data_IF_605459059908
#
_entry.id   IF_605459059908
#
_cell.length_a   1.000
_cell.length_b   1.000
_cell.length_c   1.000
_cell.angle_alpha   90.00
_cell.angle_beta   90.00
_cell.angle_gamma   90.00
#
_symmetry.space_group_name_H-M   'P 1'
#
loop_
_entity.id
_entity.type
_entity.pdbx_description
1 polymer ?
#
# COMPACT_ATOMS: atom_id res chain seq x y z
N UNK A 1 -0.04 39.27 -49.82
CA UNK A 1 -1.02 38.14 -49.70
C UNK A 1 -0.75 36.86 -49.90
N UNK A 2 -0.85 36.07 -48.43
CA UNK A 2 -0.36 35.09 -48.85
C UNK A 2 -0.65 34.33 -47.21
N UNK A 3 -2.05 34.28 -46.93
CA UNK A 3 -2.66 33.27 -45.30
C UNK A 3 -2.21 32.20 -45.91
N UNK A 4 -1.55 31.63 -44.52
CA UNK A 4 -1.40 30.64 -44.19
C UNK A 4 -2.42 29.84 -43.03
N UNK A 5 -3.23 29.22 -43.65
CA UNK A 5 -4.19 28.10 -42.58
C UNK A 5 -3.40 27.19 -42.09
N UNK A 6 -3.64 27.90 -40.16
CA UNK A 6 -3.06 26.76 -39.17
C UNK A 6 -4.68 26.00 -39.36
N UNK A 7 -4.74 24.87 -39.64
CA UNK A 7 -5.80 24.20 -38.98
C UNK A 7 -5.74 23.08 -37.64
N UNK A 8 -5.53 23.66 -36.93
CA UNK A 8 -5.58 22.67 -35.42
C UNK A 8 -6.39 22.00 -35.56
N UNK A 9 -6.14 20.30 -35.86
CA UNK A 9 -6.03 18.69 -35.57
C UNK A 9 -6.26 18.83 -34.24
N UNK A 10 -7.63 19.25 -33.68
CA UNK A 10 -7.69 18.84 -32.19
C UNK A 10 -7.93 17.32 -31.86
N UNK A 11 -7.01 16.20 -32.22
CA UNK A 11 -6.97 14.73 -31.96
C UNK A 11 -7.34 14.49 -30.03
N UNK A 12 -8.26 14.61 -29.79
CA UNK A 12 -8.05 14.22 -28.12
C UNK A 12 -7.91 13.03 -28.22
N UNK A 13 -6.93 12.50 -27.68
CA UNK A 13 -6.65 11.31 -27.24
C UNK A 13 -7.00 11.24 -25.75
N UNK A 14 -8.07 10.12 -26.06
CA UNK A 14 -8.59 9.83 -24.35
C UNK A 14 -7.67 9.02 -23.96
N UNK A 15 -7.22 9.57 -23.08
CA UNK A 15 -6.48 8.72 -21.76
C UNK A 15 -6.95 7.88 -21.21
N UNK A 16 -7.88 6.25 -21.11
CA UNK A 16 -7.81 5.31 -20.25
C UNK A 16 -7.01 5.45 -19.23
N UNK A 17 -7.49 5.98 -18.09
CA UNK A 17 -7.34 5.28 -17.21
C UNK A 17 -7.43 3.79 -16.34
N UNK A 18 -6.44 3.62 -15.95
CA UNK A 18 -6.66 1.48 -16.11
C UNK A 18 -7.16 1.72 -14.15
N UNK A 19 -8.40 1.57 -14.20
CA UNK A 19 -9.10 1.03 -13.31
C UNK A 19 -8.45 -0.09 -12.63
N UNK A 20 -8.14 -0.32 -11.20
CA UNK A 20 -7.84 -1.48 -10.43
C UNK A 20 -9.85 -1.89 -10.43
N UNK A 21 -9.32 -2.80 -10.29
CA UNK A 21 -11.15 -4.26 -10.56
C UNK A 21 -10.83 -4.20 -8.61
N UNK A 22 -11.68 -3.34 -7.84
CA UNK A 22 -12.26 -3.85 -6.30
C UNK A 22 -13.13 -4.39 -6.06
N UNK A 23 -13.51 -5.04 -4.96
CA UNK A 23 -14.54 -5.80 -4.55
C UNK A 23 -14.50 -5.91 -2.89
N UNK A 24 -15.35 -5.39 -1.68
CA UNK A 24 -15.49 -5.64 -0.50
C UNK A 24 -16.56 -6.95 0.09
N UNK A 25 -15.77 -7.62 0.73
CA UNK A 25 -16.31 -8.87 1.30
C UNK A 25 -16.72 -8.69 2.83
N UNK A 26 -18.09 -8.42 3.43
CA UNK A 26 -18.47 -8.30 4.70
C UNK A 26 -18.34 -9.58 5.49
N UNK A 27 -18.14 -9.43 6.59
CA UNK A 27 -18.31 -10.31 8.03
C UNK A 27 -19.70 -10.26 9.17
N UNK A 28 -19.62 -11.20 9.29
CA UNK A 28 -20.56 -11.08 10.71
C UNK A 28 -19.31 -10.57 11.97
N UNK A 29 -19.84 -9.71 13.19
CA UNK A 29 -18.94 -9.85 14.39
C UNK A 29 -18.37 -11.57 14.81
N UNK A 30 -16.79 -11.68 15.06
CA UNK A 30 -16.13 -12.52 15.87
C UNK A 30 -16.30 -13.61 14.49
N UNK A 31 -16.45 -13.87 13.35
CA UNK A 31 -16.40 -14.70 12.41
C UNK A 31 -15.87 -14.91 11.55
N UNK A 32 -15.05 -15.47 10.86
CA UNK A 32 -14.57 -15.55 9.33
C UNK A 32 -15.08 -16.56 8.49
N UNK A 33 -16.04 -16.94 8.52
CA UNK A 33 -16.96 -17.70 7.39
C UNK A 33 -17.68 -16.30 6.65
N UNK A 34 -17.81 -16.71 5.37
CA UNK A 34 -18.63 -16.28 4.48
C UNK A 34 -19.59 -16.20 4.53
N UNK A 35 -20.87 -15.04 4.93
CA UNK A 35 -22.14 -15.32 4.64
C UNK A 35 -22.89 -15.32 3.53
N UNK A 36 -23.18 -16.07 2.90
CA UNK A 36 -24.22 -16.61 2.06
C UNK A 36 -24.29 -15.63 1.07
N UNK A 37 -25.09 -14.81 1.65
CA UNK A 37 -24.92 -13.20 0.53
C UNK A 37 -23.65 -12.97 -0.11
N UNK A 38 -22.59 -12.83 0.62
CA UNK A 38 -21.22 -12.17 0.61
C UNK A 38 -21.13 -13.39 -0.47
N UNK A 39 -20.84 -14.52 -0.31
CA UNK A 39 -20.34 -15.74 -1.03
C UNK A 39 -21.31 -15.56 -2.89
N UNK A 40 -22.49 -15.12 -2.62
CA UNK A 40 -23.08 -14.50 -3.99
C UNK A 40 -22.37 -13.81 -4.24
N UNK A 41 -22.34 -12.56 -3.82
CA UNK A 41 -21.51 -11.47 -4.53
C UNK A 41 -19.96 -11.79 -4.61
N UNK A 42 -19.54 -12.18 -4.27
CA UNK A 42 -17.93 -12.61 -4.16
C UNK A 42 -17.91 -13.63 -6.03
N UNK A 43 -18.62 -14.63 -5.68
CA UNK A 43 -18.74 -15.31 -6.77
C UNK A 43 -19.11 -14.53 -7.98
N UNK A 44 -20.50 -13.89 -8.23
CA UNK A 44 -20.37 -12.89 -9.40
C UNK A 44 -19.36 -11.97 -9.38
N UNK A 45 -18.70 -11.65 -8.76
CA UNK A 45 -17.44 -10.49 -8.46
C UNK A 45 -16.60 -11.45 -9.82
N UNK A 46 -16.20 -12.50 -8.87
CA UNK A 46 -15.21 -13.60 -9.58
C UNK A 46 -15.44 -13.80 -10.90
N UNK A 47 -16.95 -14.63 -11.57
CA UNK A 47 -17.32 -14.77 -12.79
C UNK A 47 -16.78 -13.30 -13.79
N UNK A 48 -17.01 -12.16 -13.45
CA UNK A 48 -16.55 -11.05 -14.30
C UNK A 48 -15.24 -10.70 -14.54
N UNK A 49 -14.08 -11.92 -13.56
CA UNK A 49 -12.84 -11.82 -14.06
C UNK A 49 -12.51 -12.67 -14.92
N UNK A 50 -12.76 -13.40 -15.62
CA UNK A 50 -12.81 -14.61 -16.17
C UNK A 50 -12.41 -14.33 -17.79
N UNK A 51 -12.79 -12.97 -18.16
CA UNK A 51 -12.62 -12.62 -19.60
C UNK A 51 -11.64 -11.10 -19.48
N UNK A 52 -11.01 -11.45 -18.70
CA UNK A 52 -9.95 -10.34 -18.09
C UNK A 52 -8.27 -11.33 -17.45
N UNK A 53 -7.54 -10.50 -18.81
CA UNK A 53 -6.33 -11.37 -18.23
C UNK A 53 -5.49 -10.09 -16.92
N UNK A 54 -5.25 -11.01 -15.94
CA UNK A 54 -5.48 -10.97 -14.56
C UNK A 54 -3.35 -10.82 -14.11
N UNK A 55 -3.17 -9.96 -14.20
CA UNK A 55 -1.68 -9.55 -13.41
C UNK A 55 -1.74 -10.06 -12.02
N UNK A 56 -2.22 -9.72 -11.36
CA UNK A 56 -2.16 -9.79 -9.76
C UNK A 56 -3.65 -9.80 -9.03
N UNK A 57 -3.82 -9.96 -8.05
CA UNK A 57 -4.45 -10.44 -7.02
C UNK A 57 -4.08 -10.06 -5.64
N UNK A 58 -4.71 -8.82 -4.83
CA UNK A 58 -4.26 -8.69 -3.36
C UNK A 58 -5.44 -8.52 -2.55
N UNK A 59 -5.42 -9.83 -0.96
CA UNK A 59 -6.47 -9.89 -0.69
C UNK A 59 -6.17 -9.36 0.90
N UNK A 60 -6.79 -8.37 1.68
CA UNK A 60 -6.92 -7.23 2.97
C UNK A 60 -7.84 -7.87 3.61
N UNK A 61 -7.68 -8.41 4.89
CA UNK A 61 -8.93 -8.57 6.00
C UNK A 61 -8.92 -7.35 6.99
N UNK A 62 -9.89 -6.94 7.58
CA UNK A 62 -9.98 -6.31 8.17
C UNK A 62 -10.75 -6.36 9.63
N UNK A 63 -10.85 -6.31 10.72
CA UNK A 63 -11.80 -6.19 12.08
C UNK A 63 -12.27 -4.83 12.60
N UNK A 64 -13.52 -4.88 13.06
CA UNK A 64 -13.90 -3.13 13.71
C UNK A 64 -13.00 -3.19 15.21
N UNK A 65 -13.08 -2.12 15.86
CA UNK A 65 -12.45 -1.50 16.92
C UNK A 65 -12.60 -2.50 18.06
N UNK A 66 -13.24 -3.75 18.45
CA UNK A 66 -13.34 -4.26 19.04
C UNK A 66 -12.77 -5.35 19.24
N UNK A 67 -12.20 -5.76 20.92
CA UNK A 67 -10.94 -6.54 20.81
C UNK A 67 -9.94 -6.22 21.04
N UNK A 68 -8.64 -7.07 21.11
CA UNK A 68 -7.04 -6.92 21.17
C UNK A 68 -7.12 -6.79 19.90
N UNK A 69 -5.60 -6.42 20.29
CA UNK A 69 -4.94 -6.04 19.05
C UNK A 69 -4.79 -7.29 18.05
N UNK A 70 -3.96 -8.25 18.81
CA UNK A 70 -3.21 -9.65 18.58
C UNK A 70 -4.50 -10.30 18.11
N UNK A 71 -5.77 -10.59 18.71
CA UNK A 71 -6.92 -11.09 18.44
C UNK A 71 -7.51 -10.64 16.90
N UNK A 72 -7.85 -9.35 16.91
CA UNK A 72 -8.05 -8.55 15.90
C UNK A 72 -7.06 -9.32 14.68
N UNK A 73 -5.93 -8.93 14.74
CA UNK A 73 -4.68 -9.51 13.81
C UNK A 73 -4.97 -10.82 13.63
N UNK A 74 -4.94 -11.70 14.12
CA UNK A 74 -5.76 -13.35 13.65
C UNK A 74 -6.87 -13.39 13.18
N UNK A 75 -8.05 -12.80 13.76
CA UNK A 75 -9.15 -12.61 12.82
C UNK A 75 -8.77 -12.16 11.45
N UNK A 76 -8.51 -11.00 11.46
CA UNK A 76 -8.42 -10.18 10.38
C UNK A 76 -7.45 -11.06 8.95
N UNK A 77 -6.65 -12.59 9.79
CA UNK A 77 -5.83 -12.97 8.85
C UNK A 77 -6.53 -14.09 8.50
N UNK A 78 -7.42 -14.77 9.13
CA UNK A 78 -8.28 -15.86 9.24
C UNK A 78 -9.70 -15.59 7.98
N UNK A 79 -9.92 -14.53 8.22
CA UNK A 79 -10.89 -13.80 6.98
C UNK A 79 -9.91 -13.92 5.43
N UNK A 80 -9.10 -13.23 5.74
CA UNK A 80 -8.26 -13.25 4.56
C UNK A 80 -7.92 -14.04 4.17
N UNK A 81 -7.42 -15.55 4.73
CA UNK A 81 -6.94 -16.85 4.02
C UNK A 81 -8.43 -17.78 3.59
N UNK A 82 -9.58 -17.71 3.74
CA UNK A 82 -10.94 -17.62 4.03
C UNK A 82 -11.67 -17.44 2.59
N UNK A 83 -11.44 -15.93 1.87
CA UNK A 83 -11.17 -15.35 0.64
C UNK A 83 -10.28 -16.09 -0.24
N UNK A 84 -8.81 -16.22 0.56
CA UNK A 84 -8.11 -16.88 -0.73
C UNK A 84 -8.38 -18.47 -1.03
N UNK A 85 -8.98 -19.30 -0.09
CA UNK A 85 -9.25 -20.84 0.16
C UNK A 85 -10.66 -20.32 -1.23
N UNK A 86 -11.42 -19.79 -0.98
CA UNK A 86 -12.73 -19.37 -1.82
C UNK A 86 -12.46 -19.05 -2.96
N UNK A 87 -11.26 -17.91 -3.16
CA UNK A 87 -10.81 -17.67 -5.52
C UNK A 87 -10.37 -19.23 -5.79
N UNK A 88 -9.08 -19.62 -4.62
CA UNK A 88 -8.55 -21.26 -5.48
C UNK A 88 -10.11 -22.04 -5.76
N UNK A 89 -10.59 -21.89 -4.34
CA UNK A 89 -11.57 -23.24 -4.39
C UNK A 89 -12.47 -23.15 -6.48
N UNK A 90 -12.64 -21.63 -6.68
CA UNK A 90 -13.18 -21.41 -8.04
C UNK A 90 -12.58 -21.12 -9.10
N UNK A 91 -11.64 -21.78 -9.22
CA UNK A 91 -10.21 -22.07 -10.11
C UNK A 91 -9.55 -20.66 -10.60
N UNK A 92 -9.56 -20.06 -9.66
CA UNK A 92 -8.13 -18.65 -9.51
C UNK A 92 -6.97 -19.47 -9.69
N UNK A 93 -5.68 -19.20 -10.09
CA UNK A 93 -4.49 -19.61 -9.60
C UNK A 93 -4.11 -19.19 -8.65
N UNK A 94 -3.57 -19.53 -7.96
CA UNK A 94 -2.93 -19.37 -6.38
C UNK A 94 -1.85 -18.59 -6.75
N UNK A 95 -1.12 -18.70 -7.93
CA UNK A 95 0.04 -17.90 -8.23
C UNK A 95 -0.27 -16.05 -8.74
N UNK A 96 -1.66 -16.18 -8.97
CA UNK A 96 -1.80 -14.87 -9.16
C UNK A 96 -2.36 -14.05 -8.00
N UNK A 97 -2.91 -14.95 -6.58
CA UNK A 97 -3.03 -14.48 -5.41
C UNK A 97 -1.44 -13.90 -4.33
N UNK A 98 -0.84 -12.65 -5.18
CA UNK A 98 0.14 -11.96 -4.86
C UNK A 98 0.00 -12.52 -2.98
N UNK A 99 -0.99 -11.37 -2.43
CA UNK A 99 -0.62 -10.73 -1.04
C UNK A 99 -2.37 -11.22 -0.56
N UNK A 100 -2.09 -12.07 0.87
CA UNK A 100 -2.93 -12.08 1.71
C UNK A 100 -2.40 -12.07 3.31
N UNK A 101 -3.49 -10.75 3.41
CA UNK A 101 -2.50 -10.16 4.75
C UNK A 101 -3.98 -9.71 5.72
N UNK A 102 -4.14 -10.25 7.18
CA UNK A 102 -4.53 -9.47 7.93
C UNK A 102 -3.84 -8.31 8.32
N UNK A 103 -5.07 -7.42 8.57
CA UNK A 103 -4.59 -5.76 8.64
C UNK A 103 -5.09 -5.73 10.45
N UNK A 104 -5.96 -6.05 11.34
CA UNK A 104 -6.50 -5.96 12.23
C UNK A 104 -7.37 -4.81 12.33
N UNK A 105 -7.54 -4.46 13.68
CA UNK A 105 -8.75 -3.44 13.61
C UNK A 105 -8.54 -2.11 12.77
N UNK A 106 -9.84 -1.50 12.47
CA UNK A 106 -10.12 -0.35 12.10
C UNK A 106 -10.60 0.64 12.41
N UNK A 107 -9.73 1.37 13.06
CA UNK A 107 -10.47 2.72 14.22
C UNK A 107 -11.23 3.72 13.59
N UNK A 108 -12.42 3.19 14.90
CA UNK A 108 -13.73 4.54 14.34
C UNK A 108 -13.21 6.00 14.42
N UNK A 109 -14.16 6.80 13.24
CA UNK A 109 -14.15 8.08 13.02
C UNK A 109 -14.97 8.82 13.78
N UNK A 110 -15.72 8.56 14.03
CA UNK A 110 -17.08 9.45 13.93
C UNK A 110 -17.48 9.36 15.43
N UNK A 111 -18.28 10.67 16.08
CA UNK A 111 -18.31 11.15 16.82
C UNK A 111 -20.27 10.61 17.51
N UNK A 112 -20.52 10.93 16.79
CA UNK A 112 -22.44 10.14 16.42
C UNK A 112 -22.51 8.50 16.91
N UNK A 113 -23.53 8.39 18.18
CA UNK A 113 -23.52 7.03 18.84
C UNK A 113 -24.17 6.13 17.55
N UNK A 114 -25.36 6.97 16.73
CA UNK A 114 -26.36 5.68 16.15
C UNK A 114 -25.58 5.32 14.59
N UNK A 115 -24.31 5.88 14.70
CA UNK A 115 -23.84 5.42 13.23
C UNK A 115 -22.19 4.25 13.93
N UNK A 116 -22.80 3.84 14.64
CA UNK A 116 -21.22 3.39 15.11
C UNK A 116 -21.56 1.74 14.70
N UNK A 117 -22.50 1.51 14.80
CA UNK A 117 -22.71 -0.36 14.67
C UNK A 117 -22.82 -0.38 13.34
N UNK A 118 -23.39 0.44 12.31
CA UNK A 118 -22.99 0.37 11.04
C UNK A 118 -21.91 0.74 10.47
N UNK A 119 -21.14 1.67 10.91
CA UNK A 119 -19.47 1.67 10.84
C UNK A 119 -18.60 0.33 11.13
N UNK A 120 -19.07 -0.29 12.34
CA UNK A 120 -18.45 -1.22 12.36
C UNK A 120 -18.81 -2.63 11.50
N UNK A 121 -20.01 -2.68 11.26
CA UNK A 121 -20.24 -3.54 10.14
C UNK A 121 -19.24 -3.55 9.03
N UNK A 122 -19.21 -2.14 8.19
CA UNK A 122 -18.31 -2.08 6.96
C UNK A 122 -16.78 -1.85 7.29
N UNK A 123 -16.89 -2.00 8.23
CA UNK A 123 -15.05 -2.43 9.16
C UNK A 123 -14.69 -3.41 9.44
N UNK A 124 -15.74 -4.64 9.39
CA UNK A 124 -15.58 -6.30 9.60
C UNK A 124 -15.64 -6.49 7.88
N UNK A 125 -14.60 -6.51 7.19
CA UNK A 125 -14.22 -6.60 5.50
C UNK A 125 -13.20 -7.17 5.36
N UNK A 126 -12.83 -7.95 4.04
CA UNK A 126 -12.20 -8.32 3.30
C UNK A 126 -12.13 -7.31 2.23
N UNK A 127 -11.01 -6.85 1.81
CA UNK A 127 -10.83 -5.74 0.35
C UNK A 127 -10.02 -6.71 -0.67
N UNK A 128 -10.39 -6.47 -1.92
CA UNK A 128 -9.83 -7.40 -2.83
C UNK A 128 -9.57 -6.70 -4.07
N UNK A 129 -7.93 -6.39 -4.32
CA UNK A 129 -8.19 -5.83 -5.40
C UNK A 129 -7.07 -6.74 -6.51
N UNK A 130 -8.20 -6.35 -8.01
CA UNK A 130 -7.23 -7.23 -8.85
C UNK A 130 -6.81 -6.24 -9.82
N UNK A 131 -5.63 -6.45 -10.37
CA UNK A 131 -5.02 -5.56 -11.22
C UNK A 131 -4.90 -6.39 -12.57
N UNK A 132 -5.39 -5.57 -13.94
CA UNK A 132 -5.49 -6.47 -14.85
C UNK A 132 -4.13 -6.54 -15.84
N UNK A 133 -3.43 -7.38 -16.58
CA UNK A 133 -2.20 -7.36 -17.32
C UNK A 133 -2.31 -6.49 -18.48
N UNK A 134 -2.03 -5.95 -18.65
CA UNK A 134 -1.39 -4.94 -19.27
C UNK A 134 -0.90 -5.45 -21.07
N UNK A 135 -1.53 -5.22 -21.84
CA UNK A 135 -1.27 -5.87 -23.12
C UNK A 135 0.50 -5.32 -23.43
N UNK A 136 1.40 -6.18 -23.54
CA UNK A 136 2.73 -6.03 -23.82
C UNK A 136 3.02 -5.40 -25.26
N UNK A 137 3.14 -3.96 -25.08
CA UNK A 137 3.28 -2.64 -26.38
C UNK A 137 4.83 -3.55 -26.74
N UNK A 138 4.80 -4.12 -28.12
CA UNK A 138 5.89 -4.61 -28.94
C UNK A 138 6.21 -3.15 -29.44
N UNK A 139 7.54 -2.70 -28.92
CA UNK A 139 7.96 -1.53 -29.54
C UNK A 139 9.31 -2.47 -30.21
N UNK A 140 8.80 -2.53 -31.17
CA UNK A 140 10.43 -2.75 -32.24
C UNK A 140 11.51 -1.62 -32.65
N UNK A 141 12.71 -2.59 -31.73
CA UNK A 141 13.83 -1.86 -31.79
C UNK A 141 14.48 -1.49 -32.67
N UNK A 142 14.21 0.39 -32.49
CA UNK A 142 15.34 0.73 -33.54
C UNK A 142 16.52 1.16 -33.17
N UNK A 143 18.06 1.18 -33.80
CA UNK A 143 19.33 1.03 -33.46
C UNK A 143 19.27 2.57 -32.32
N UNK A 144 19.87 2.77 -31.58
CA UNK A 144 20.31 4.22 -30.82
C UNK A 144 21.59 4.50 -32.22
N UNK A 145 22.01 5.73 -32.38
CA UNK A 145 22.38 6.22 -32.57
C UNK A 145 22.73 7.70 -31.92
N UNK A 146 23.98 7.70 -31.04
CA UNK A 146 24.74 8.97 -30.18
C UNK A 146 24.27 10.15 -30.68
N UNK A 147 23.54 11.09 -29.82
CA UNK A 147 23.70 12.25 -30.24
C UNK A 147 23.91 13.07 -28.64
N UNK A 148 24.91 13.94 -28.56
CA UNK A 148 25.21 14.74 -27.26
C UNK A 148 24.42 15.45 -26.74
N UNK A 149 24.88 15.48 -25.24
CA UNK A 149 23.80 16.58 -24.70
C UNK A 149 24.05 18.12 -25.01
N UNK A 150 22.79 18.37 -25.22
CA UNK A 150 22.87 20.24 -24.97
C UNK A 150 21.23 20.59 -24.44
N UNK A 151 21.89 20.77 -23.02
CA UNK A 151 20.56 21.26 -22.29
C UNK A 151 19.52 22.62 -23.16
N UNK A 152 18.63 22.96 -23.52
CA UNK A 152 17.61 24.31 -23.31
C UNK A 152 16.56 23.85 -22.30
N UNK A 153 16.49 24.86 -21.75
CA UNK A 153 15.91 25.13 -20.49
C UNK A 153 14.46 25.27 -21.31
N UNK A 154 13.15 24.41 -20.80
CA UNK A 154 11.44 24.75 -20.57
C UNK A 154 11.11 24.37 -19.30
N UNK A 155 11.46 25.54 -18.46
CA UNK A 155 10.22 25.15 -17.26
C UNK A 155 8.89 25.07 -17.63
N UNK A 156 8.72 23.33 -16.89
CA UNK A 156 7.58 23.35 -16.40
C UNK A 156 7.90 22.57 -14.90
N UNK A 157 7.87 22.86 -13.94
CA UNK A 157 8.51 22.28 -12.70
C UNK A 157 8.05 20.55 -12.51
N UNK A 158 7.88 19.72 -13.08
CA UNK A 158 7.52 18.39 -12.71
C UNK A 158 8.92 17.54 -12.26
N UNK A 159 8.61 17.59 -10.71
CA UNK A 159 10.18 17.12 -10.04
C UNK A 159 9.45 15.72 -9.63
N UNK A 160 10.54 14.93 -10.70
CA UNK A 160 10.53 13.16 -10.83
C UNK A 160 11.75 12.94 -9.80
N UNK A 161 11.78 13.00 -8.77
CA UNK A 161 12.71 13.08 -8.06
C UNK A 161 12.49 11.98 -6.86
N UNK A 162 12.56 11.22 -5.94
CA UNK A 162 12.40 10.38 -4.95
C UNK A 162 12.19 11.13 -3.52
N UNK A 163 11.14 11.72 -3.40
CA UNK A 163 10.48 12.19 -1.90
C UNK A 163 11.32 11.83 -0.92
N UNK A 164 11.75 12.61 -0.08
CA UNK A 164 12.68 12.77 1.01
C UNK A 164 11.52 13.35 2.49
N UNK A 165 12.09 13.32 3.15
CA UNK A 165 11.69 13.73 4.83
C UNK A 165 11.80 15.17 4.39
N UNK A 166 12.76 15.96 3.83
CA UNK A 166 12.69 17.03 3.27
C UNK A 166 11.77 17.78 2.77
N UNK A 167 11.09 17.16 1.99
CA UNK A 167 9.75 17.46 1.22
C UNK A 167 8.08 17.97 2.22
N UNK A 168 8.87 16.99 3.16
CA UNK A 168 7.56 16.96 4.07
C UNK A 168 7.92 18.28 5.31
N UNK A 169 8.98 18.49 5.24
CA UNK A 169 9.17 19.55 5.90
C UNK A 169 8.87 21.22 5.29
N UNK A 170 8.88 20.92 3.50
CA UNK A 170 8.77 21.96 3.33
C UNK A 170 7.15 22.01 2.65
N UNK A 171 6.55 21.07 2.92
CA UNK A 171 4.77 21.19 2.68
C UNK A 171 4.57 21.09 0.95
N UNK A 172 5.71 20.44 0.23
CA UNK A 172 5.83 20.28 -0.93
C UNK A 172 4.55 18.97 -1.40
N UNK A 173 4.09 18.04 -0.51
CA UNK A 173 3.92 16.89 -0.49
C UNK A 173 2.16 16.57 -1.13
N UNK A 174 2.19 16.02 -1.26
CA UNK A 174 0.98 15.53 -2.24
C UNK A 174 0.00 13.77 -2.26
N UNK A 175 -0.98 13.84 -2.02
CA UNK A 175 -1.82 12.45 -2.36
C UNK A 175 -1.14 11.60 -3.08
N UNK A 176 -0.54 10.54 -2.60
CA UNK A 176 0.16 9.29 -3.61
C UNK A 176 1.67 9.34 -3.46
N UNK A 177 2.65 10.55 -2.64
CA UNK A 177 3.39 10.92 -2.92
C UNK A 177 4.45 9.49 -1.81
N UNK A 178 5.39 8.94 -1.88
CA UNK A 178 6.08 7.71 -1.17
C UNK A 178 7.34 8.00 -1.18
N UNK A 179 7.71 7.85 0.55
CA UNK A 179 8.58 8.70 1.01
C UNK A 179 9.60 7.58 1.59
N UNK A 180 10.53 7.45 1.01
CA UNK A 180 11.72 6.52 1.18
C UNK A 180 12.28 7.06 2.88
N UNK A 181 12.11 6.41 4.20
CA UNK A 181 12.79 6.94 5.27
C UNK A 181 14.10 6.25 5.14
N UNK A 182 15.23 7.44 4.80
CA UNK A 182 16.66 7.32 5.03
C UNK A 182 17.03 7.52 6.18
N UNK A 183 18.25 6.50 6.64
CA UNK A 183 19.14 6.62 7.21
C UNK A 183 18.18 5.76 8.82
N UNK A 184 17.09 5.00 8.55
CA UNK A 184 16.26 3.99 9.38
C UNK A 184 16.91 2.19 8.53
N UNK A 185 17.50 2.26 9.88
CA UNK A 185 18.42 0.66 9.85
C UNK A 185 17.46 -0.03 10.92
N UNK A 186 17.11 -1.31 10.35
CA UNK A 186 16.77 -2.32 11.27
C UNK A 186 18.27 -3.09 11.56
N UNK A 187 17.70 -3.76 12.92
CA UNK A 187 19.24 -4.85 13.08
C UNK A 187 18.29 -6.28 12.01
N UNK A 188 19.80 -6.83 11.45
CA UNK A 188 19.43 -7.89 10.37
C UNK A 188 18.62 -9.17 11.15
N UNK A 189 17.32 -9.34 10.36
CA UNK A 189 16.10 -10.59 10.33
C UNK A 189 15.59 -10.21 12.39
N UNK A 190 15.63 -8.88 12.19
CA UNK A 190 14.32 -7.97 13.66
C UNK A 190 14.22 -7.21 12.61
N UNK A 191 12.75 -7.06 13.73
CA UNK A 191 11.68 -5.70 13.65
C UNK A 191 12.15 -4.40 14.38
N UNK A 192 13.43 -4.08 15.15
CA UNK A 192 13.72 -3.09 15.88
C UNK A 192 14.77 -2.82 15.07
N UNK A 193 14.88 -1.30 15.15
CA UNK A 193 15.77 -0.36 14.63
C UNK A 193 17.39 -0.27 15.66
N UNK A 194 18.72 0.13 14.88
CA UNK A 194 19.38 0.14 15.65
C UNK A 194 19.79 1.59 16.38
N UNK A 195 20.66 1.51 17.10
CA UNK A 195 20.98 2.95 18.07
C UNK A 195 21.00 4.08 17.48
N UNK A 196 21.58 3.80 16.16
CA UNK A 196 21.98 5.16 15.41
C UNK A 196 20.52 6.27 14.96
N UNK A 197 20.02 4.89 14.33
CA UNK A 197 18.20 5.27 13.55
C UNK A 197 17.43 5.91 14.92
N UNK A 198 17.87 5.67 15.99
CA UNK A 198 16.85 6.53 17.20
C UNK A 198 16.50 7.61 16.92
N UNK A 199 17.78 8.68 16.49
CA UNK A 199 18.17 9.90 16.35
C UNK A 199 16.94 10.55 15.08
N UNK A 200 16.91 9.58 14.02
CA UNK A 200 16.31 9.39 12.96
C UNK A 200 14.97 9.21 12.87
N UNK A 201 14.45 8.51 13.94
CA UNK A 201 13.55 7.90 13.46
C UNK A 201 12.71 9.29 14.78
N UNK A 202 13.38 10.26 15.78
CA UNK A 202 12.88 11.33 16.47
C UNK A 202 12.55 12.12 15.78
N UNK A 203 13.45 12.69 14.71
CA UNK A 203 12.82 13.58 13.92
C UNK A 203 11.68 13.52 12.99
N UNK A 204 11.48 12.30 12.52
CA UNK A 204 10.29 11.76 12.17
C UNK A 204 9.17 11.97 12.67
N UNK A 205 9.40 11.52 13.87
CA UNK A 205 8.50 11.75 14.87
C UNK A 205 7.62 13.61 15.26
N UNK A 206 8.77 14.02 15.28
CA UNK A 206 8.97 15.61 15.64
C UNK A 206 8.16 16.02 14.32
N UNK A 207 8.64 15.95 12.72
CA UNK A 207 8.27 16.04 11.74
C UNK A 207 6.67 15.64 11.39
N UNK A 208 6.17 14.37 11.44
CA UNK A 208 4.70 13.81 11.72
C UNK A 208 3.89 14.47 12.52
N UNK A 209 4.72 15.14 13.78
CA UNK A 209 3.70 15.47 14.77
C UNK A 209 3.53 17.42 14.41
N UNK A 210 4.39 18.11 13.72
CA UNK A 210 4.12 19.50 13.26
C UNK A 210 3.68 18.75 11.94
N UNK A 211 3.24 18.24 10.81
CA UNK A 211 2.13 18.07 9.79
C UNK A 211 1.18 17.26 10.43
N UNK A 212 0.10 18.15 11.14
CA UNK A 212 -1.12 17.14 11.73
C UNK A 212 -2.04 16.37 10.62
N UNK A 213 -2.35 17.69 9.42
CA UNK A 213 -2.85 17.22 8.49
C UNK A 213 -2.59 16.16 7.03
N UNK A 214 -1.49 15.73 7.48
CA UNK A 214 -0.87 13.80 6.73
C UNK A 214 -1.76 13.16 7.34
N UNK A 215 -2.03 12.16 6.05
CA UNK A 215 -2.62 11.18 5.93
C UNK A 215 -1.93 9.76 6.03
N UNK A 216 -0.94 8.84 6.31
CA UNK A 216 -0.16 8.36 5.51
C UNK A 216 -0.46 6.44 5.97
N UNK A 217 0.54 6.02 5.19
CA UNK A 217 0.52 4.22 5.64
C UNK A 217 2.02 4.19 5.60
N UNK A 218 2.51 3.46 6.34
CA UNK A 218 3.82 2.90 6.88
C UNK A 218 3.98 0.73 6.20
N UNK A 219 5.13 1.34 5.11
CA UNK A 219 5.26 0.07 4.13
C UNK A 219 6.37 -0.25 4.76
N UNK A 220 6.73 -2.00 5.12
CA UNK A 220 7.65 -2.26 5.87
C UNK A 220 8.39 -3.28 4.70
N UNK A 221 9.42 -3.31 3.97
CA UNK A 221 10.40 -3.86 2.92
C UNK A 221 11.37 -4.88 3.79
N UNK A 222 11.50 -6.22 3.35
CA UNK A 222 12.44 -7.08 3.20
C UNK A 222 13.01 -7.83 2.43
N UNK A 223 14.26 -8.14 2.39
CA UNK A 223 15.17 -8.77 1.32
C UNK A 223 15.07 -9.79 1.10
N UNK A 224 15.41 -10.86 0.27
CA UNK A 224 15.75 -12.03 0.12
C UNK A 224 15.21 -13.16 0.43
N UNK A 225 13.79 -12.72 0.43
CA UNK A 225 12.88 -14.19 0.41
C UNK A 225 12.36 -14.49 -1.07
N UNK A 226 12.16 -15.88 -0.77
CA UNK A 226 11.75 -16.95 -2.28
C UNK A 226 10.23 -17.04 -2.13
N UNK A 227 9.73 -17.16 -3.23
CA UNK A 227 7.86 -17.34 -3.46
C UNK A 227 6.83 -16.42 -2.78
N UNK A 228 7.22 -15.15 -2.94
CA UNK A 228 6.67 -13.93 -2.38
C UNK A 228 6.43 -14.30 -0.94
N UNK A 229 6.96 -15.00 0.22
CA UNK A 229 6.93 -15.35 1.35
C UNK A 229 7.31 -13.73 1.92
N UNK A 230 6.75 -13.69 2.97
CA UNK A 230 7.62 -12.49 3.90
C UNK A 230 8.75 -13.34 4.69
N UNK A 231 9.51 -12.80 5.35
CA UNK A 231 10.85 -12.96 6.08
C UNK A 231 10.54 -13.50 7.78
N UNK A 232 11.15 -14.09 7.97
CA UNK A 232 11.06 -14.37 9.80
C UNK A 232 11.74 -14.04 10.42
N UNK A 233 10.86 -13.24 11.51
CA UNK A 233 11.40 -12.42 12.73
C UNK A 233 12.30 -12.90 13.91
N UNK A 234 13.02 -12.98 13.40
CA UNK A 234 14.06 -14.03 14.82
C UNK A 234 13.60 -13.75 16.07
N UNK A 235 13.20 -12.71 16.55
CA UNK A 235 12.53 -12.82 17.95
C UNK A 235 10.97 -13.86 18.04
N UNK A 236 10.02 -13.13 17.20
CA UNK A 236 8.96 -13.94 17.49
C UNK A 236 8.77 -15.24 16.68
N UNK A 237 10.07 -15.89 16.00
CA UNK A 237 9.74 -16.83 14.88
C UNK A 237 8.64 -16.79 13.82
N UNK A 238 7.78 -15.90 13.57
CA UNK A 238 6.77 -15.44 12.74
C UNK A 238 7.04 -15.32 11.68
N UNK A 239 6.39 -15.60 10.54
CA UNK A 239 6.97 -15.45 9.22
C UNK A 239 6.00 -13.91 8.52
N UNK A 240 6.67 -13.12 9.20
CA UNK A 240 5.86 -11.55 9.37
C UNK A 240 6.41 -10.57 9.16
N UNK A 241 8.38 -10.52 9.14
CA UNK A 241 8.82 -9.55 9.45
C UNK A 241 8.98 -7.91 8.62
N UNK A 242 8.47 -8.07 7.76
CA UNK A 242 8.36 -6.94 7.14
C UNK A 242 6.64 -6.38 7.43
N UNK A 243 5.95 -6.90 8.34
CA UNK A 243 4.59 -5.98 9.03
C UNK A 243 5.28 -6.06 10.44
N UNK A 244 5.59 -6.80 10.96
CA UNK A 244 6.72 -6.62 12.32
C UNK A 244 7.55 -5.12 12.33
N UNK A 245 8.03 -4.81 11.35
CA UNK A 245 9.31 -3.74 10.59
C UNK A 245 8.06 -2.40 10.81
N UNK A 246 7.07 -2.67 9.79
CA UNK A 246 6.17 -1.12 9.68
C UNK A 246 5.38 -1.12 11.15
N UNK A 247 5.03 -2.38 11.53
CA UNK A 247 4.66 -1.90 13.16
C UNK A 247 4.96 -1.20 14.09
N UNK A 248 6.65 -2.09 14.03
CA UNK A 248 7.72 -0.91 15.27
C UNK A 248 8.03 0.39 14.81
N UNK A 249 7.99 1.13 13.81
CA UNK A 249 7.68 2.43 13.09
C UNK A 249 6.37 3.29 13.68
N UNK A 250 5.31 2.62 13.69
CA UNK A 250 3.67 2.98 13.60
C UNK A 250 4.09 3.30 15.45
N UNK A 251 4.44 2.09 16.17
CA UNK A 251 4.29 2.13 17.49
C UNK A 251 5.60 3.21 18.25
N UNK A 252 6.16 3.16 17.42
CA UNK A 252 6.86 3.90 17.53
C UNK A 252 6.44 5.57 17.88
N UNK A 253 5.89 6.32 16.39
CA UNK A 253 5.24 7.02 16.27
C UNK A 253 4.04 7.67 16.84
N UNK A 254 3.17 6.55 17.28
CA UNK A 254 2.09 6.85 18.47
C UNK A 254 2.81 7.06 19.60
N UNK A 255 3.59 6.14 20.34
CA UNK A 255 4.08 6.90 21.56
C UNK A 255 4.57 8.21 21.70
N UNK A 256 4.95 8.35 20.36
CA UNK A 256 5.65 10.03 20.53
C UNK A 256 4.30 10.76 20.35
N UNK A 257 2.82 10.56 20.13
CA UNK A 257 2.15 11.26 20.12
C UNK A 257 1.58 11.54 18.63
N UNK A 258 2.15 10.93 17.53
CA UNK A 258 1.14 11.15 16.28
C UNK A 258 -0.15 10.16 16.79
N UNK A 259 -0.98 10.90 15.63
CA UNK A 259 -2.77 10.32 16.12
C UNK A 259 -2.78 9.05 15.55
N UNK A 260 -2.87 7.96 15.89
CA UNK A 260 -3.03 6.82 15.23
C UNK A 260 -4.11 6.98 15.00
N UNK A 261 -5.75 7.69 13.93
CA UNK A 261 -6.27 7.70 13.07
C UNK A 261 -5.43 8.28 12.14
N UNK A 262 -4.41 8.94 12.11
CA UNK A 262 -3.68 9.57 10.72
C UNK A 262 -2.57 8.76 9.95
N UNK A 263 -2.22 7.14 10.73
CA UNK A 263 -1.16 6.07 10.37
C UNK A 263 -1.90 4.67 9.84
N UNK A 264 -1.52 4.12 9.30
CA UNK A 264 -1.85 2.74 9.23
C UNK A 264 -0.44 2.06 8.93
N UNK A 265 -0.22 0.78 9.19
CA UNK A 265 1.12 0.25 8.61
C UNK A 265 0.51 -1.39 7.72
N UNK A 266 1.60 -1.48 6.83
CA UNK A 266 1.56 -2.90 5.93
C UNK A 266 2.98 -3.30 6.04
N UNK A 267 3.43 -4.62 5.88
CA UNK A 267 4.74 -5.49 5.12
C UNK A 267 4.14 -5.85 3.58
N UNK A 268 5.12 -5.57 2.58
CA UNK A 268 5.46 -5.49 1.52
C UNK A 268 6.35 -6.74 0.98
N UNK A 269 6.79 -7.17 1.93
CA UNK A 269 7.89 -8.75 1.74
C UNK A 269 9.08 -7.95 1.11
N UNK A 270 8.90 -8.89 0.12
CA UNK A 270 10.21 -8.71 -0.97
C UNK A 270 9.79 -8.33 -2.32
N UNK A 271 8.71 -7.53 -2.98
CA UNK A 271 7.76 -7.30 -3.98
C UNK A 271 7.98 -5.92 -4.75
N UNK A 272 9.04 -5.05 -4.17
CA UNK A 272 9.53 -3.70 -4.22
C UNK A 272 11.03 -3.90 -4.27
N UNK A 273 11.91 -4.44 -4.85
CA UNK A 273 13.19 -4.30 -4.71
C UNK A 273 13.86 -3.10 -5.37
N UNK A 274 14.42 -1.96 -4.78
CA UNK A 274 14.86 -0.95 -5.65
C UNK A 274 15.69 -1.26 -6.44
N UNK A 275 16.44 -2.70 -6.67
CA UNK A 275 17.85 -3.10 -7.68
C UNK A 275 18.87 -2.34 -6.44
N UNK A 276 19.98 -3.28 -6.93
CA UNK A 276 21.59 -2.77 -5.92
C UNK A 276 21.55 -3.63 -4.63
N UNK A 277 22.04 -3.45 -3.68
CA UNK A 277 22.49 -4.10 -2.35
C UNK A 277 21.13 -4.63 -1.68
N UNK A 278 21.10 -5.68 -1.16
CA UNK A 278 20.22 -6.16 -0.28
C UNK A 278 20.04 -5.27 0.43
N UNK A 279 20.60 -4.22 1.51
CA UNK A 279 20.67 -3.61 2.72
C UNK A 279 19.12 -2.42 2.00
N UNK A 280 19.48 -2.02 1.14
CA UNK A 280 18.48 -0.99 0.20
C UNK A 280 16.71 -1.86 0.79
N UNK A 281 16.66 -3.03 0.26
CA UNK A 281 15.61 -3.61 0.60
C UNK A 281 14.99 -4.27 1.81
N UNK A 282 15.76 -3.89 2.98
CA UNK A 282 15.76 -3.62 4.29
C UNK A 282 15.07 -2.43 5.03
N UNK A 283 14.41 -1.52 4.03
CA UNK A 283 13.31 -0.48 4.53
C UNK A 283 12.18 -0.26 5.33
N UNK A 284 11.94 0.95 4.95
CA UNK A 284 10.70 1.16 5.34
C UNK A 284 10.30 3.11 4.78
N UNK A 285 9.01 2.62 4.15
CA UNK A 285 8.54 3.66 3.21
C UNK A 285 7.32 4.22 4.25
N UNK A 286 6.85 5.55 4.15
CA UNK A 286 5.91 6.45 4.39
C UNK A 286 5.17 6.45 2.67
N UNK A 287 4.19 6.30 2.95
CA UNK A 287 3.42 6.34 1.49
C UNK A 287 2.23 7.78 2.11
N UNK A 288 1.90 8.52 1.73
CA UNK A 288 0.99 9.53 2.00
C UNK A 288 -0.50 9.11 1.19
N UNK A 289 -1.40 8.82 1.92
CA UNK A 289 -2.68 8.57 1.28
C UNK A 289 -3.59 9.92 1.72
N UNK A 290 -3.62 10.80 2.25
CA UNK A 290 -4.20 12.11 1.93
C UNK A 290 -3.52 12.94 2.79
N UNK A 291 -3.76 14.13 2.22
CA UNK A 291 -3.59 15.85 2.96
C UNK A 291 -4.53 16.01 2.90
N UNK A 292 -4.70 16.77 4.35
CA UNK A 292 -5.88 17.50 4.92
C UNK A 292 -5.74 19.18 4.28
N UNK A 293 -6.61 19.82 4.46
CA UNK A 293 -6.03 21.45 4.47
C UNK A 293 -5.74 21.89 6.04
N UNK A 294 -4.37 22.53 5.66
CA UNK A 294 -3.81 23.32 7.07
C UNK A 294 -4.68 23.74 7.30
N UNK A 295 -5.20 24.28 9.19
CA UNK A 295 -6.14 25.38 9.44
C UNK A 295 -5.15 26.20 9.60
#
# INVERSE_FOLDING_TARGET
>A
MKHLLFLILFSTSMVFSQSELTHDVYFNTDEYDVPLTEENRILLFISNLDSIPIQKISIYGFTDDRGSNDYNLDLSQNRANTIKELFSGYGIDENLITNVNGKGEILLKVLNENEVHKIRGLNRKVEIIVTPKLPEVIVEEQPEEDSEVVEQEVEEETSIGPKTTDDIAKGTIKKGDKITLQNIYFKTSYSYVTSDSKKTLESLAKLMLKNKHLYFTIQGHVCCTQMSRDAIDKKTKKRNLSVARAKFIYDYLARKGVDKKRMKYMGMRRKFPLGGAPELDRRVEILITYVGKAE
#
